data_IF_298399015775
#
_entry.id   IF_298399015775
#
_cell.length_a   1.000
_cell.length_b   1.000
_cell.length_c   1.000
_cell.angle_alpha   90.00
_cell.angle_beta   90.00
_cell.angle_gamma   90.00
#
_symmetry.space_group_name_H-M   'P 1'
#
loop_
_entity.id
_entity.type
_entity.pdbx_description
1 polymer ?
#
# COMPACT_ATOMS: atom_id res chain seq x y z
N UNK A 1 -13.09 -1.42 -17.38
CA UNK A 1 -13.66 -0.31 -17.78
C UNK A 1 -13.98 0.10 -16.37
N UNK A 2 -13.35 1.15 -15.86
CA UNK A 2 -13.50 2.28 -15.15
C UNK A 2 -13.91 3.30 -15.57
N UNK A 3 -14.98 4.47 -15.51
CA UNK A 3 -15.91 4.90 -15.88
C UNK A 3 -15.25 6.54 -16.47
N UNK A 4 -15.50 6.56 -17.36
CA UNK A 4 -14.99 8.10 -17.78
C UNK A 4 -15.05 9.20 -16.73
N UNK A 5 -15.87 9.18 -15.68
CA UNK A 5 -16.08 10.04 -14.92
C UNK A 5 -15.34 9.82 -13.49
N UNK A 6 -13.87 10.21 -13.20
CA UNK A 6 -13.81 9.90 -12.77
C UNK A 6 -12.67 11.38 -12.02
N UNK A 7 -13.35 12.34 -11.14
CA UNK A 7 -12.98 13.30 -10.92
C UNK A 7 -11.33 13.42 -10.57
N UNK A 8 -10.41 14.20 -10.30
CA UNK A 8 -9.04 14.55 -9.84
C UNK A 8 -8.80 13.98 -9.16
N UNK A 9 -9.29 13.16 -8.27
CA UNK A 9 -8.56 12.24 -6.75
C UNK A 9 -8.85 10.72 -7.60
N UNK A 10 -9.63 10.46 -8.31
CA UNK A 10 -9.59 8.67 -8.80
C UNK A 10 -8.51 9.08 -10.02
N UNK A 11 -8.84 9.88 -10.79
CA UNK A 11 -7.77 9.84 -12.02
C UNK A 11 -5.94 9.51 -11.21
N UNK A 12 -5.44 10.37 -10.44
CA UNK A 12 -4.48 10.02 -9.09
C UNK A 12 -4.15 8.50 -8.76
N UNK A 13 -6.00 8.16 -8.00
CA UNK A 13 -5.47 7.04 -7.73
C UNK A 13 -5.74 5.59 -8.73
N UNK A 14 -5.92 6.00 -10.27
CA UNK A 14 -5.81 4.70 -11.02
C UNK A 14 -4.78 5.17 -11.87
N UNK A 15 -3.55 6.37 -12.21
CA UNK A 15 -2.48 6.29 -11.77
C UNK A 15 -2.50 7.31 -13.28
N UNK A 16 -3.70 7.84 -13.77
CA UNK A 16 -3.87 8.08 -15.04
C UNK A 16 -3.89 9.76 -15.29
N UNK A 17 -3.78 10.22 -14.15
CA UNK A 17 -3.18 11.97 -13.95
C UNK A 17 -2.50 12.49 -14.74
N UNK A 18 -2.54 13.47 -15.86
CA UNK A 18 -1.24 14.13 -16.34
C UNK A 18 -1.05 13.56 -17.83
N UNK A 19 0.20 14.06 -18.60
CA UNK A 19 0.44 13.94 -19.68
C UNK A 19 1.41 12.11 -19.51
N UNK A 20 0.97 11.95 -20.74
CA UNK A 20 1.90 10.80 -20.88
C UNK A 20 3.58 10.56 -20.24
N UNK A 21 4.05 12.24 -21.06
CA UNK A 21 5.56 12.34 -21.07
C UNK A 21 5.74 12.45 -19.20
N UNK A 22 4.90 12.71 -18.49
CA UNK A 22 4.94 13.28 -16.98
C UNK A 22 4.73 11.67 -16.39
N UNK A 23 5.45 11.33 -14.77
CA UNK A 23 4.86 10.82 -13.84
C UNK A 23 4.22 10.99 -13.05
N UNK A 24 3.30 9.84 -13.01
CA UNK A 24 1.15 10.04 -11.89
C UNK A 24 2.00 10.74 -10.50
N UNK A 25 1.25 11.18 -10.39
CA UNK A 25 1.35 12.10 -8.41
C UNK A 25 1.71 11.11 -7.72
N UNK A 26 1.31 9.44 -7.93
CA UNK A 26 1.47 8.51 -6.87
C UNK A 26 2.96 8.23 -7.05
N UNK A 27 3.70 8.23 -8.51
CA UNK A 27 4.85 7.69 -8.99
C UNK A 27 5.85 8.75 -8.15
N UNK A 28 5.85 9.91 -8.15
CA UNK A 28 6.34 11.21 -8.21
C UNK A 28 6.53 10.99 -6.50
N UNK A 29 5.21 11.37 -5.58
CA UNK A 29 5.18 10.90 -4.40
C UNK A 29 5.96 9.62 -3.79
N UNK A 30 6.33 8.25 -4.53
CA UNK A 30 7.51 7.62 -4.49
C UNK A 30 9.16 8.05 -4.41
N UNK A 31 9.07 9.10 -4.77
CA UNK A 31 10.32 10.20 -4.00
C UNK A 31 10.59 11.66 -4.12
N UNK A 32 11.90 11.77 -3.82
CA UNK A 32 11.89 13.38 -3.46
C UNK A 32 12.08 13.79 -4.75
N UNK A 33 11.55 15.24 -4.57
CA UNK A 33 11.23 15.56 -6.21
C UNK A 33 11.07 17.34 -5.88
N UNK A 34 11.34 18.35 -6.99
CA UNK A 34 10.70 19.40 -6.79
C UNK A 34 9.86 20.14 -5.72
N UNK A 35 8.53 19.41 -6.04
CA UNK A 35 7.36 19.80 -5.70
C UNK A 35 7.46 19.36 -4.18
N UNK A 36 8.25 18.37 -3.50
CA UNK A 36 8.14 18.37 -2.39
C UNK A 36 9.52 16.65 -1.98
N UNK A 37 9.79 16.63 -0.86
CA UNK A 37 10.52 15.33 0.12
C UNK A 37 9.68 14.73 0.95
N UNK A 38 9.10 13.90 -0.48
CA UNK A 38 7.76 12.92 0.32
C UNK A 38 8.56 11.72 0.99
N UNK A 39 9.85 10.92 0.58
CA UNK A 39 10.70 9.80 0.95
C UNK A 39 11.18 10.68 2.11
N UNK A 40 11.63 11.75 2.02
CA UNK A 40 12.21 12.27 2.99
C UNK A 40 11.55 12.74 4.20
N UNK A 41 10.66 13.32 3.95
CA UNK A 41 9.66 13.56 5.20
C UNK A 41 9.09 12.37 5.67
N UNK A 42 8.46 11.10 5.26
CA UNK A 42 7.60 9.53 4.84
C UNK A 42 9.33 8.94 6.51
N UNK A 43 10.26 9.16 5.97
CA UNK A 43 12.03 8.59 6.65
C UNK A 43 11.89 9.51 8.10
N UNK A 44 11.19 10.77 7.88
CA UNK A 44 11.50 11.14 9.17
C UNK A 44 10.74 10.80 10.63
N UNK A 45 9.67 9.81 10.28
CA UNK A 45 8.98 8.97 10.80
C UNK A 45 9.88 8.20 11.71
N UNK A 46 10.12 8.02 13.05
CA UNK A 46 10.89 6.69 13.79
C UNK A 46 9.88 5.41 13.61
N UNK A 47 9.17 5.32 13.22
CA UNK A 47 8.54 4.30 12.96
C UNK A 47 7.61 4.64 11.93
N UNK A 48 7.30 3.45 10.92
CA UNK A 48 6.31 3.03 9.63
C UNK A 48 6.20 1.75 9.52
N UNK A 49 4.52 1.49 10.10
CA UNK A 49 3.70 0.53 9.82
C UNK A 49 2.95 0.51 8.88
N UNK A 50 2.54 -0.60 8.01
CA UNK A 50 1.70 -0.33 6.93
C UNK A 50 0.57 -2.30 6.91
N UNK A 51 -0.63 -1.63 7.10
CA UNK A 51 -1.08 -2.58 7.42
C UNK A 51 -2.32 -3.25 5.70
N UNK A 52 -1.96 -4.12 5.44
CA UNK A 52 -2.38 -4.44 4.00
C UNK A 52 -3.18 -5.94 4.28
N UNK A 53 -4.60 -5.78 3.64
CA UNK A 53 -5.37 -6.70 3.11
C UNK A 53 -4.75 -7.79 2.55
N UNK A 54 -4.19 -9.68 2.36
CA UNK A 54 -3.28 -9.97 1.82
C UNK A 54 -4.40 -10.93 1.38
N UNK A 55 -5.98 -11.04 1.46
CA UNK A 55 -6.73 -12.21 0.77
C UNK A 55 -8.10 -11.47 1.17
N UNK A 56 -8.92 -12.06 0.19
CA UNK A 56 -10.67 -12.29 0.21
C UNK A 56 -10.92 -10.31 -0.38
N UNK A 57 -9.90 -9.45 -0.84
CA UNK A 57 -10.52 -8.02 -1.55
C UNK A 57 -9.85 -8.45 -3.13
N UNK A 58 -11.11 -8.47 -3.99
CA UNK A 58 -10.78 -8.29 -5.45
C UNK A 58 -11.06 -6.90 -5.86
N UNK A 59 -11.45 -5.70 -4.96
CA UNK A 59 -11.67 -4.13 -5.29
C UNK A 59 -10.36 -3.59 -5.53
N UNK A 60 -9.75 -3.74 -4.87
CA UNK A 60 -8.14 -2.75 -4.42
C UNK A 60 -7.40 -3.79 -4.56
N UNK A 61 -5.99 -3.72 -5.85
CA UNK A 61 -5.19 -4.75 -5.79
C UNK A 61 -4.43 -5.18 -4.92
N UNK A 62 -4.21 -6.35 -4.77
CA UNK A 62 -3.68 -6.79 -2.81
C UNK A 62 -1.99 -6.20 -3.45
N UNK A 63 -1.73 -6.25 -4.46
CA UNK A 63 0.05 -5.63 -5.33
C UNK A 63 0.31 -4.35 -4.23
N UNK A 64 -0.52 -3.31 -4.84
CA UNK A 64 0.15 -2.24 -4.41
C UNK A 64 0.11 -2.07 -3.14
N UNK A 65 -1.08 -2.93 -2.03
CA UNK A 65 -1.14 -2.11 -0.39
C UNK A 65 -0.09 -2.43 0.40
N UNK A 66 0.71 -3.87 -0.27
CA UNK A 66 1.86 -4.47 0.67
C UNK A 66 2.76 -4.11 0.94
N UNK A 67 3.02 -3.00 -0.34
CA UNK A 67 4.75 -2.65 -0.56
C UNK A 67 5.37 -3.73 -1.06
N UNK A 68 4.47 -5.33 -1.96
CA UNK A 68 5.29 -6.14 -2.45
C UNK A 68 5.08 -6.49 -3.72
N UNK A 69 5.67 -7.19 -4.31
CA UNK A 69 5.32 -7.49 -5.28
C UNK A 69 4.48 -9.02 -5.41
N UNK A 70 3.51 -8.93 -6.39
CA UNK A 70 3.01 -10.25 -6.28
C UNK A 70 3.44 -11.66 -6.24
N UNK A 71 4.25 -11.96 -6.42
CA UNK A 71 5.62 -13.15 -6.13
C UNK A 71 5.90 -13.04 -4.99
N UNK A 72 6.25 -12.19 -4.50
CA UNK A 72 6.50 -12.24 -2.67
C UNK A 72 5.04 -12.07 -1.39
N UNK A 73 4.12 -12.29 -2.27
CA UNK A 73 2.91 -12.38 -1.69
C UNK A 73 2.79 -13.48 -0.77
N UNK A 74 2.69 -14.43 0.39
CA UNK A 74 3.17 -15.39 0.58
C UNK A 74 1.33 -15.61 1.02
N UNK A 75 1.13 -16.94 0.77
CA UNK A 75 -0.56 -17.59 1.23
C UNK A 75 -0.53 -17.34 2.72
N UNK A 76 -1.36 -16.41 2.82
CA UNK A 76 -1.27 -16.25 4.28
C UNK A 76 -2.09 -17.39 5.42
N UNK A 77 -1.85 -17.18 6.82
CA UNK A 77 -1.87 -18.38 6.92
C UNK A 77 -3.55 -18.49 7.68
N UNK A 78 -3.84 -19.68 7.68
CA UNK A 78 -5.28 -19.66 8.36
C UNK A 78 -5.76 -19.35 9.79
N UNK A 79 -4.61 -18.72 10.74
CA UNK A 79 -4.69 -18.55 12.24
C UNK A 79 -4.07 -17.15 12.32
N UNK A 80 -4.92 -16.36 13.16
CA UNK A 80 -4.48 -15.31 13.71
C UNK A 80 -3.52 -14.87 14.42
N UNK A 81 -2.27 -14.40 14.67
CA UNK A 81 -1.67 -13.92 15.27
C UNK A 81 -1.91 -13.52 16.74
N UNK A 82 -0.90 -14.07 18.03
CA UNK A 82 -1.05 -13.34 19.16
C UNK A 82 -2.36 -12.41 20.10
N UNK A 83 -3.68 -13.19 19.46
CA UNK A 83 -4.73 -12.92 19.76
C UNK A 83 -5.16 -11.43 19.41
N UNK A 84 -5.05 -11.17 18.01
CA UNK A 84 -5.88 -10.04 17.53
C UNK A 84 -6.12 -10.64 15.99
N UNK A 85 -7.05 -11.06 16.39
CA UNK A 85 -8.03 -11.29 15.13
C UNK A 85 -7.52 -11.01 14.05
N UNK A 86 -7.84 -11.84 12.75
CA UNK A 86 -7.67 -10.97 11.31
C UNK A 86 -5.75 -10.84 10.94
N UNK A 87 -4.93 -10.39 11.92
CA UNK A 87 -3.47 -10.10 11.88
C UNK A 87 -3.18 -11.49 11.99
N UNK A 88 -2.55 -11.51 10.45
CA UNK A 88 -2.22 -13.60 9.96
C UNK A 88 -0.39 -13.13 9.86
N UNK A 89 -0.13 -11.85 9.65
CA UNK A 89 1.73 -12.30 9.56
C UNK A 89 2.23 -10.68 10.16
N UNK A 90 3.09 -10.71 10.68
CA UNK A 90 4.05 -9.17 11.13
C UNK A 90 5.15 -9.44 11.04
N UNK A 91 5.92 -8.95 9.97
CA UNK A 91 7.13 -8.93 9.49
C UNK A 91 7.95 -7.55 9.22
N UNK A 92 9.02 -7.75 10.13
CA UNK A 92 10.06 -6.37 9.53
C UNK A 92 11.02 -6.17 8.84
N UNK A 93 10.77 -5.48 7.43
CA UNK A 93 11.81 -5.47 5.99
C UNK A 93 12.68 -3.80 6.38
N UNK A 94 13.82 -4.37 6.37
CA UNK A 94 14.55 -3.47 6.34
C UNK A 94 14.87 -2.48 4.94
N UNK A 95 14.93 -1.16 4.91
CA UNK A 95 15.66 -0.15 4.02
C UNK A 95 16.21 -1.45 3.08
N UNK A 96 15.54 -0.98 1.67
CA UNK A 96 16.33 -1.91 0.15
C UNK A 96 17.26 -0.10 -0.61
N UNK A 97 18.62 -0.76 -0.69
CA UNK A 97 19.56 0.14 -1.34
C UNK A 97 18.90 0.09 -2.79
N UNK A 98 18.20 1.24 -3.08
CA UNK A 98 17.93 1.88 -4.35
C UNK A 98 18.14 2.95 -5.00
N UNK A 99 18.71 3.30 -6.26
CA UNK A 99 18.49 4.55 -7.14
C UNK A 99 17.66 5.25 -6.81
N UNK A 100 16.34 4.70 -6.49
CA UNK A 100 14.84 5.20 -5.88
C UNK A 100 13.69 4.99 -7.60
N UNK A 101 12.62 5.59 -7.49
CA UNK A 101 11.99 5.17 -8.44
C UNK A 101 12.73 6.18 -10.01
N UNK A 102 12.29 5.78 -11.33
CA UNK A 102 12.13 6.44 -12.04
C UNK A 102 10.86 6.35 -13.01
N UNK A 103 10.68 7.26 -13.95
CA UNK A 103 9.74 6.83 -15.30
C UNK A 103 10.49 6.64 -16.00
N UNK A 104 10.45 5.36 -16.72
CA UNK A 104 11.46 5.63 -17.76
C UNK A 104 10.41 5.89 -19.42
N UNK A 105 11.27 5.75 -20.50
CA UNK A 105 10.51 6.30 -21.72
C UNK A 105 9.43 5.25 -21.71
N UNK A 106 9.61 3.50 -21.78
CA UNK A 106 8.78 2.73 -21.66
C UNK A 106 7.53 2.75 -21.00
N UNK A 107 7.06 3.51 -19.74
CA UNK A 107 5.93 3.69 -18.87
C UNK A 107 5.45 4.72 -19.77
N UNK A 108 6.09 5.57 -20.08
CA UNK A 108 5.60 7.23 -20.87
C UNK A 108 4.90 6.65 -22.15
N UNK A 109 5.39 5.30 -23.09
CA UNK A 109 4.78 4.92 -24.51
C UNK A 109 3.70 4.07 -23.60
N UNK A 110 3.85 3.52 -22.28
CA UNK A 110 2.65 2.24 -22.52
C UNK A 110 1.47 3.23 -21.50
N UNK A 111 1.37 4.50 -21.27
CA UNK A 111 0.80 5.42 -21.09
C UNK A 111 -0.19 6.22 -21.79
N UNK A 112 0.55 6.42 -22.94
CA UNK A 112 0.38 6.73 -24.12
C UNK A 112 -0.63 5.69 -24.84
N UNK A 113 -0.08 4.64 -25.10
CA UNK A 113 -1.50 3.79 -25.91
C UNK A 113 -2.04 3.10 -25.10
N UNK A 114 -2.06 3.41 -23.13
CA UNK A 114 -3.30 3.15 -23.00
C UNK A 114 -4.45 4.11 -22.80
N UNK A 115 -3.86 5.19 -23.28
CA UNK A 115 -4.97 6.62 -23.25
C UNK A 115 -5.01 6.79 -24.58
N UNK A 116 -4.83 6.13 -25.66
CA UNK A 116 -5.10 6.13 -27.14
C UNK A 116 -6.10 5.20 -27.50
N UNK A 117 -5.31 3.42 -26.76
CA UNK A 117 -6.32 2.09 -27.26
C UNK A 117 -6.51 1.80 -26.11
N UNK A 118 -7.64 2.26 -25.56
CA UNK A 118 -7.84 1.70 -23.87
C UNK A 118 -8.39 0.14 -23.92
N UNK A 119 -7.28 -0.35 -23.82
CA UNK A 119 -7.14 -2.24 -23.87
C UNK A 119 -6.73 -2.47 -22.11
N UNK A 120 -7.13 -3.75 -21.63
CA UNK A 120 -6.91 -4.48 -20.84
C UNK A 120 -5.60 -4.63 -20.93
N UNK A 121 -4.76 -4.85 -21.90
CA UNK A 121 -3.09 -5.50 -21.84
C UNK A 121 -2.50 -4.51 -21.65
N UNK A 122 -2.71 -2.99 -22.54
CA UNK A 122 -2.09 -1.92 -22.38
C UNK A 122 -2.45 -0.87 -20.75
N UNK A 123 -3.06 -1.25 -20.30
CA UNK A 123 -3.67 -0.87 -19.24
C UNK A 123 -2.91 -1.47 -18.06
N UNK A 124 -2.46 -3.09 -18.25
CA UNK A 124 -1.66 -4.19 -17.35
C UNK A 124 -0.59 -3.57 -17.39
N UNK A 125 0.23 -3.37 -18.97
CA UNK A 125 1.41 -3.43 -19.17
C UNK A 125 2.08 -1.83 -18.61
N UNK A 126 0.99 -0.82 -18.45
CA UNK A 126 1.55 0.48 -17.41
C UNK A 126 1.89 0.66 -16.45
N UNK A 127 0.59 -0.13 -15.73
CA UNK A 127 0.71 -0.28 -14.11
C UNK A 127 2.02 -1.55 -13.59
N UNK A 128 2.07 -2.44 -14.28
CA UNK A 128 2.97 -3.00 -14.04
C UNK A 128 4.29 -2.42 -14.01
N UNK A 129 4.83 -1.64 -14.58
CA UNK A 129 6.22 -0.43 -14.67
C UNK A 129 6.06 0.63 -13.89
N UNK A 130 4.51 1.18 -13.75
CA UNK A 130 4.88 2.02 -12.42
C UNK A 130 4.87 1.96 -10.89
N UNK A 131 4.07 0.40 -11.15
CA UNK A 131 3.80 -0.70 -9.53
C UNK A 131 5.17 -0.60 -9.02
N UNK A 132 6.34 -1.42 -9.93
CA UNK A 132 7.21 -1.75 -9.65
C UNK A 132 8.19 -0.46 -9.56
N UNK A 133 8.22 0.59 -9.97
CA UNK A 133 9.11 1.87 -10.08
C UNK A 133 8.61 2.26 -8.64
N UNK A 134 7.25 2.22 -8.26
CA UNK A 134 6.68 3.31 -6.90
C UNK A 134 6.78 1.47 -5.67
N UNK A 135 7.54 0.80 -5.61
CA UNK A 135 7.71 -0.16 -4.71
C UNK A 135 9.13 0.07 -4.60
N UNK A 136 9.89 0.00 -5.87
CA UNK A 136 11.39 0.58 -5.65
C UNK A 136 11.29 1.58 -4.23
N UNK A 137 10.62 2.95 -5.13
CA UNK A 137 10.80 3.69 -4.15
C UNK A 137 10.64 3.92 -2.83
N UNK A 138 9.31 3.03 -2.17
CA UNK A 138 8.87 2.93 -1.22
C UNK A 138 9.74 1.89 -0.51
N UNK A 139 10.47 1.22 -1.13
CA UNK A 139 11.51 0.18 -0.39
C UNK A 139 12.47 1.06 0.00
N UNK A 140 13.08 1.60 -0.34
CA UNK A 140 14.23 2.60 0.23
C UNK A 140 14.44 2.95 1.39
N UNK A 141 12.91 3.07 2.50
CA UNK A 141 12.83 3.41 4.08
C UNK A 141 13.09 1.82 4.67
N UNK A 142 12.30 1.27 6.01
CA UNK A 142 12.35 0.34 6.41
C UNK A 142 10.76 0.16 7.17
N UNK A 143 9.98 -0.81 7.06
CA UNK A 143 8.73 -0.68 7.08
C UNK A 143 8.07 -2.29 7.97
N UNK A 144 7.50 -2.04 8.98
CA UNK A 144 6.73 -2.97 9.40
C UNK A 144 5.77 -3.41 8.64
N UNK A 145 5.59 -4.85 8.29
CA UNK A 145 4.32 -4.82 7.22
C UNK A 145 3.75 -5.75 7.95
N UNK A 146 2.43 -5.11 8.12
CA UNK A 146 1.48 -6.16 8.64
C UNK A 146 0.70 -6.94 7.96
N UNK A 147 0.01 -8.09 7.54
CA UNK A 147 -0.65 -8.57 6.95
C UNK A 147 -2.11 -9.35 7.44
N UNK A 148 -3.21 -8.52 6.98
CA UNK A 148 -5.05 -9.20 7.33
C UNK A 148 -5.18 -9.38 6.58
N UNK A 149 -5.96 -10.75 7.06
CA UNK A 149 -6.78 -11.78 6.22
C UNK A 149 -7.94 -11.85 7.10
N UNK A 150 -9.34 -11.56 6.09
CA UNK A 150 -10.63 -11.92 6.73
C UNK A 150 -11.36 -13.23 6.51
N UNK A 151 -10.19 -14.07 6.41
CA UNK A 151 -10.53 -15.58 6.29
C UNK A 151 -11.97 -16.20 6.73
N UNK A 152 -12.12 -15.41 7.96
CA UNK A 152 -12.96 -16.25 8.80
C UNK A 152 -14.41 -15.26 8.76
N UNK A 153 -13.99 -14.37 8.15
CA UNK A 153 -15.83 -13.42 8.61
C UNK A 153 -16.33 -13.59 7.53
N UNK A 154 -17.74 -13.56 8.01
CA UNK A 154 -19.08 -14.07 7.54
C UNK A 154 -19.76 -13.68 6.21
N UNK A 155 -19.22 -12.54 5.87
CA UNK A 155 -18.67 -11.80 4.59
C UNK A 155 -18.21 -11.08 4.00
N UNK A 156 -16.58 -11.73 3.50
CA UNK A 156 -15.57 -10.86 2.64
C UNK A 156 -15.71 -10.10 1.85
N UNK A 157 -16.52 -10.05 1.30
CA UNK A 157 -16.97 -8.78 0.47
C UNK A 157 -16.70 -7.81 0.90
N UNK A 158 -16.70 -7.32 1.98
CA UNK A 158 -16.70 -6.09 2.97
C UNK A 158 -15.38 -5.37 3.54
N UNK A 159 -14.26 -6.68 3.33
CA UNK A 159 -12.71 -6.12 3.86
C UNK A 159 -12.18 -5.29 3.89
N UNK A 160 -12.96 -3.79 3.17
CA UNK A 160 -12.27 -2.48 2.86
C UNK A 160 -13.19 -1.58 4.08
N UNK A 161 -14.45 -2.35 4.49
CA UNK A 161 -15.58 -1.32 5.84
C UNK A 161 -14.73 -2.10 6.89
N UNK A 162 -14.26 -3.49 6.77
CA UNK A 162 -14.12 -4.08 8.38
C UNK A 162 -12.58 -3.42 8.67
N UNK A 163 -11.51 -2.81 7.97
CA UNK A 163 -10.70 -2.63 8.54
C UNK A 163 -10.53 -0.89 8.94
N UNK A 164 -11.21 -0.29 8.43
CA UNK A 164 -11.69 0.75 9.07
C UNK A 164 -12.89 1.16 10.22
N UNK A 165 -13.40 -0.19 10.70
CA UNK A 165 -14.36 -0.01 11.69
C UNK A 165 -15.73 0.90 11.93
N UNK A 166 -15.89 1.25 10.54
CA UNK A 166 -16.98 2.57 10.88
C UNK A 166 -18.43 2.25 11.15
N UNK A 167 -18.62 1.06 11.64
CA UNK A 167 -20.01 0.49 12.42
C UNK A 167 -19.45 -0.68 13.22
N UNK A 168 -19.57 -0.48 14.75
CA UNK A 168 -19.00 -1.66 15.67
C UNK A 168 -19.64 -3.02 15.72
N UNK A 169 -21.18 -3.02 15.04
CA UNK A 169 -22.45 -3.77 15.12
C UNK A 169 -21.73 -4.81 13.68
N UNK A 170 -21.18 -4.64 12.59
CA UNK A 170 -21.51 -4.92 11.75
C UNK A 170 -19.98 -5.02 11.17
N UNK A 171 -18.59 -4.56 11.69
CA UNK A 171 -17.09 -4.31 11.58
C UNK A 171 -16.87 -5.14 12.18
N UNK A 172 -16.96 -5.55 13.40
CA UNK A 172 -16.32 -6.10 14.28
C UNK A 172 -15.04 -7.04 13.94
N UNK A 173 -15.39 -7.50 12.97
CA UNK A 173 -14.29 -8.15 12.22
C UNK A 173 -12.39 -7.40 12.13
N UNK A 174 -12.92 -5.99 12.23
CA UNK A 174 -11.69 -4.90 12.46
C UNK A 174 -10.89 -4.96 13.72
N UNK A 175 -11.87 -5.28 14.78
CA UNK A 175 -11.22 -5.08 15.90
C UNK A 175 -10.31 -5.45 16.22
N UNK A 176 -9.48 -6.89 16.10
CA UNK A 176 -8.47 -7.01 16.34
C UNK A 176 -7.21 -6.58 15.66
N UNK A 177 -7.65 -5.69 14.42
CA UNK A 177 -6.36 -5.31 13.64
C UNK A 177 -6.56 -3.63 14.06
N UNK A 178 -7.36 -3.10 14.69
CA UNK A 178 -7.43 -1.92 15.35
C UNK A 178 -6.63 -1.87 16.48
N UNK A 179 -6.87 -3.22 17.19
CA UNK A 179 -6.27 -3.45 18.85
C UNK A 179 -4.71 -3.46 18.60
N UNK A 180 -4.39 -3.89 17.77
CA UNK A 180 -3.13 -4.66 17.06
C UNK A 180 -2.20 -2.77 16.93
N UNK A 181 -3.11 -1.87 15.95
CA UNK A 181 -2.94 -0.41 15.84
C UNK A 181 -2.22 0.15 17.15
N UNK A 182 -3.62 -0.07 17.83
CA UNK A 182 -3.13 0.65 19.78
C UNK A 182 -1.87 0.72 19.92
N UNK A 183 -1.82 -0.87 20.46
CA UNK A 183 -1.18 -1.62 21.13
C UNK A 183 0.06 -1.25 20.52
N UNK A 184 0.30 -1.66 19.18
CA UNK A 184 1.49 -0.89 18.35
C UNK A 184 1.86 0.27 18.40
N UNK A 185 1.05 0.84 18.80
CA UNK A 185 1.06 2.66 18.89
C UNK A 185 1.54 3.38 20.40
N UNK A 186 1.10 2.55 21.42
CA UNK A 186 1.78 2.24 22.71
C UNK A 186 3.43 1.77 22.80
N UNK A 187 3.16 0.83 22.42
CA UNK A 187 4.71 0.45 22.08
C UNK A 187 5.53 0.95 21.62
N UNK A 188 5.49 1.69 20.95
CA UNK A 188 6.35 3.12 20.27
C UNK A 188 6.85 4.01 20.81
N UNK A 189 5.91 4.80 21.66
CA UNK A 189 5.72 5.65 22.86
C UNK A 189 7.03 5.08 23.69
N UNK A 190 6.20 3.79 24.27
CA UNK A 190 7.29 3.15 25.74
C UNK A 190 8.57 3.12 25.37
N UNK A 191 8.71 2.75 24.12
CA UNK A 191 9.95 2.43 23.72
C UNK A 191 11.14 3.74 23.30
N UNK A 192 9.81 4.74 23.15
CA UNK A 192 10.63 6.17 22.96
C UNK A 192 11.21 7.05 24.42
N UNK A 193 10.43 6.26 25.48
CA UNK A 193 10.73 6.99 26.65
C UNK A 193 12.24 6.20 27.26
N UNK A 194 12.36 4.95 26.74
CA UNK A 194 13.64 3.87 27.50
C UNK A 194 14.57 4.76 26.88
N UNK A 195 14.62 5.02 25.15
CA UNK A 195 16.05 5.42 24.65
C UNK A 195 16.18 7.22 25.18
N UNK A 196 15.09 7.57 25.47
CA UNK A 196 15.43 8.95 26.03
C UNK A 196 16.21 9.27 27.52
N UNK A 197 15.90 7.84 28.22
CA UNK A 197 16.58 8.36 29.74
C UNK A 197 17.70 6.95 29.72
N UNK A 198 18.48 6.63 29.02
CA UNK A 198 19.89 6.22 28.85
C UNK A 198 20.53 7.17 28.20
#
# INVERSE_FOLDING_TARGET
MAPLFIGHTGSQLFLTDGKPEKPPLLLRMASDCEDGQFISALGAFRSRIVYANVSYDHMVGWRTSSIRREKELVKPPLRSLDGYKHVVDVEYCPPVSSEGPHYPPEAAKAKEAAQNEPSMQHTVEYHEIVEEEMIHGLQQLGWKKVDVSFHSAFWPFFAHNNIHVKNEWLHNAGAGVIAHVADSLKQQESCSFVAANL
#
